data_IF_617340434234
#
_entry.id   IF_617340434234
#
_cell.length_a   1.000
_cell.length_b   1.000
_cell.length_c   1.000
_cell.angle_alpha   90.00
_cell.angle_beta   90.00
_cell.angle_gamma   90.00
#
_symmetry.space_group_name_H-M   'P 1'
#
loop_
_entity.id
_entity.type
_entity.pdbx_description
1 polymer ?
#
# COMPACT_ATOMS: atom_id res chain seq x y z
N UNK A 1 -0.09 -35.54 14.11
CA UNK A 1 0.38 -34.77 12.66
C UNK A 1 -1.13 -34.45 12.84
N UNK A 2 -2.19 -32.92 13.34
CA UNK A 2 -3.78 -32.85 13.02
C UNK A 2 -3.69 -33.18 11.95
N UNK A 3 -4.73 -33.48 11.07
CA UNK A 3 -5.41 -33.31 9.58
C UNK A 3 -6.46 -32.82 9.73
N UNK A 4 -6.65 -31.57 9.85
CA UNK A 4 -7.70 -30.73 10.01
C UNK A 4 -8.56 -31.26 8.55
N UNK A 5 -9.31 -31.31 9.36
CA UNK A 5 -10.70 -32.28 8.53
C UNK A 5 -11.41 -30.94 7.62
N UNK A 6 -11.55 -31.07 6.01
CA UNK A 6 -12.23 -29.83 5.49
C UNK A 6 -13.29 -28.82 5.91
N UNK A 7 -14.04 -29.76 6.39
CA UNK A 7 -15.22 -29.52 7.30
C UNK A 7 -15.05 -28.46 8.79
N UNK A 8 -13.74 -28.86 9.30
CA UNK A 8 -13.65 -27.66 10.30
C UNK A 8 -13.25 -26.58 10.05
N UNK A 9 -12.39 -26.54 8.77
CA UNK A 9 -11.94 -25.36 7.99
C UNK A 9 -13.17 -24.25 7.35
N UNK A 10 -14.31 -25.14 7.18
CA UNK A 10 -15.57 -24.33 6.60
C UNK A 10 -16.42 -23.94 7.81
N UNK A 11 -16.56 -24.36 8.74
CA UNK A 11 -16.92 -23.87 10.23
C UNK A 11 -16.04 -22.64 10.85
N UNK A 12 -14.91 -22.56 10.26
CA UNK A 12 -13.82 -21.37 10.84
C UNK A 12 -14.23 -20.16 9.75
N UNK A 13 -14.52 -20.41 8.38
CA UNK A 13 -14.96 -19.54 7.40
C UNK A 13 -16.20 -18.92 7.39
N UNK A 14 -16.97 -19.18 8.32
CA UNK A 14 -18.42 -18.65 8.75
C UNK A 14 -18.29 -17.66 10.11
N UNK A 15 -17.22 -17.86 10.53
CA UNK A 15 -17.00 -17.06 11.73
C UNK A 15 -16.85 -15.26 12.07
N UNK A 16 -17.61 -14.66 12.49
CA UNK A 16 -17.22 -12.96 12.55
C UNK A 16 -15.45 -13.32 12.65
N UNK A 17 -15.60 -13.63 13.61
CA UNK A 17 -13.43 -13.48 13.68
C UNK A 17 -12.52 -13.64 12.36
N UNK A 18 -13.09 -14.41 11.87
CA UNK A 18 -12.80 -14.53 10.48
C UNK A 18 -12.88 -13.01 9.56
N UNK A 19 -13.99 -12.45 9.44
CA UNK A 19 -14.58 -11.77 8.43
C UNK A 19 -14.32 -10.53 9.15
N UNK A 20 -14.50 -9.97 10.63
CA UNK A 20 -14.11 -8.91 11.32
C UNK A 20 -12.97 -8.36 11.98
N UNK A 21 -12.58 -7.51 11.47
CA UNK A 21 -11.84 -6.92 12.18
C UNK A 21 -11.25 -6.67 13.57
N UNK A 22 -10.32 -7.74 14.27
CA UNK A 22 -10.38 -8.09 15.41
C UNK A 22 -9.05 -6.74 16.31
N UNK A 23 -9.70 -6.40 17.23
CA UNK A 23 -8.56 -5.33 18.07
C UNK A 23 -8.30 -6.14 19.44
N UNK A 24 -8.82 -7.58 19.83
CA UNK A 24 -9.01 -8.23 20.80
C UNK A 24 -7.63 -8.73 20.99
N UNK A 25 -7.27 -9.62 21.49
CA UNK A 25 -6.14 -11.21 21.62
C UNK A 25 -6.20 -11.94 21.16
N UNK A 26 -7.38 -12.35 19.99
CA UNK A 26 -7.34 -13.41 18.94
C UNK A 26 -6.78 -13.64 17.78
N UNK A 27 -6.26 -14.28 17.57
CA UNK A 27 -5.77 -14.67 15.73
C UNK A 27 -6.35 -15.92 15.22
N UNK A 28 -6.69 -15.85 14.19
CA UNK A 28 -7.39 -16.88 13.32
C UNK A 28 -6.57 -17.44 13.13
N UNK A 29 -6.19 -18.77 12.43
CA UNK A 29 -5.27 -19.24 12.59
C UNK A 29 -5.99 -20.71 11.39
N UNK A 30 -5.82 -20.92 10.03
CA UNK A 30 -6.10 -21.42 8.88
C UNK A 30 -5.40 -22.01 8.06
N UNK A 31 -5.50 -23.16 7.88
CA UNK A 31 -4.90 -24.20 6.84
C UNK A 31 -4.92 -24.12 5.54
N UNK A 32 -4.39 -24.06 4.73
CA UNK A 32 -4.79 -24.08 3.64
C UNK A 32 -4.20 -25.23 2.46
N UNK A 33 -4.88 -25.77 1.27
CA UNK A 33 -4.08 -26.90 0.67
C UNK A 33 -3.91 -26.15 -0.81
N UNK A 34 -4.17 -24.89 -1.22
CA UNK A 34 -4.17 -24.21 -2.42
C UNK A 34 -4.79 -22.58 -2.26
N UNK A 35 -2.67 -22.59 -2.83
CA UNK A 35 -2.79 -21.38 -2.73
C UNK A 35 -3.71 -20.19 -2.94
N UNK A 36 -4.70 -20.57 -3.78
CA UNK A 36 -5.65 -19.69 -4.23
C UNK A 36 -6.77 -19.49 -3.16
N UNK A 37 -6.84 -20.53 -2.36
CA UNK A 37 -7.95 -20.15 -1.38
C UNK A 37 -7.32 -18.73 -0.41
N UNK A 38 -6.09 -18.81 0.82
CA UNK A 38 -5.78 -17.43 1.04
C UNK A 38 -5.69 -16.12 -0.24
N UNK A 39 -5.43 -16.27 -1.47
CA UNK A 39 -5.69 -15.06 -1.96
C UNK A 39 -6.84 -14.67 -2.37
N UNK A 40 -8.37 -15.65 -2.46
CA UNK A 40 -9.46 -15.29 -2.86
C UNK A 40 -9.85 -14.91 -1.47
N UNK A 41 -9.36 -14.95 -0.50
CA UNK A 41 -10.24 -14.76 0.90
C UNK A 41 -9.57 -13.01 0.90
N UNK A 42 -8.01 -13.04 0.39
CA UNK A 42 -7.61 -11.68 -0.12
C UNK A 42 -8.62 -10.99 -0.59
N UNK A 43 -8.74 -11.22 -1.51
CA UNK A 43 -9.67 -10.78 -3.01
C UNK A 43 -10.96 -10.19 -2.01
N UNK A 44 -12.07 -11.05 -1.48
CA UNK A 44 -12.96 -10.81 -0.73
C UNK A 44 -13.19 -10.10 0.12
N UNK A 45 -12.19 -10.11 0.75
CA UNK A 45 -11.89 -8.72 2.08
C UNK A 45 -12.09 -7.87 1.85
N UNK A 46 -12.96 -7.29 2.99
CA UNK A 46 -12.93 -5.42 3.03
C UNK A 46 -11.94 -4.22 3.16
N UNK A 47 -10.90 -4.97 3.21
CA UNK A 47 -9.31 -4.74 3.48
C UNK A 47 -8.26 -4.95 3.23
N UNK A 48 -6.90 -3.65 3.16
CA UNK A 48 -5.99 -4.44 2.39
C UNK A 48 -5.09 -3.46 2.28
N UNK A 49 -5.06 -2.92 3.81
CA UNK A 49 -3.64 -1.91 4.25
C UNK A 49 -2.26 -3.21 3.57
N UNK A 50 -1.49 -4.34 4.84
CA UNK A 50 -0.77 -4.85 4.60
C UNK A 50 -0.77 -6.70 4.64
N UNK A 51 -0.19 -6.63 3.92
CA UNK A 51 0.23 -8.76 4.13
C UNK A 51 1.66 -8.99 4.64
N UNK A 52 1.79 -10.23 4.92
CA UNK A 52 3.22 -10.92 4.88
C UNK A 52 3.38 -12.52 4.28
N UNK A 53 4.06 -11.89 4.13
CA UNK A 53 4.29 -13.37 2.35
C UNK A 53 5.49 -14.08 3.05
N UNK A 54 5.68 -15.21 3.86
CA UNK A 54 7.02 -16.31 3.94
C UNK A 54 7.77 -17.71 3.21
N UNK A 55 8.70 -17.40 2.75
CA UNK A 55 9.17 -18.69 1.77
C UNK A 55 10.49 -17.80 1.39
N UNK A 56 11.29 -18.76 0.82
CA UNK A 56 12.17 -18.80 0.31
C UNK A 56 11.98 -19.02 -1.31
N UNK A 57 11.39 -19.70 -1.68
CA UNK A 57 11.04 -20.42 -3.73
C UNK A 57 10.73 -19.35 -4.15
N UNK A 58 11.45 -18.38 -5.10
CA UNK A 58 11.74 -17.33 -6.00
C UNK A 58 10.28 -17.52 -6.73
N UNK A 59 10.28 -19.04 -7.31
CA UNK A 59 9.37 -19.40 -8.64
C UNK A 59 7.89 -19.03 -8.09
N UNK A 60 7.72 -19.28 -6.27
CA UNK A 60 6.12 -19.20 -5.98
C UNK A 60 6.21 -17.76 -5.56
N UNK A 61 7.25 -17.36 -4.85
CA UNK A 61 7.17 -15.82 -3.85
C UNK A 61 7.03 -14.53 -4.97
N UNK A 62 7.18 -15.06 -6.12
CA UNK A 62 7.36 -13.72 -7.51
C UNK A 62 5.65 -13.80 -7.95
N UNK A 63 5.04 -14.36 -8.27
CA UNK A 63 3.85 -14.67 -8.95
C UNK A 63 2.67 -14.09 -7.52
N UNK A 64 2.94 -14.38 -6.63
CA UNK A 64 2.52 -14.12 -5.10
C UNK A 64 2.35 -12.62 -4.61
N UNK A 65 3.68 -12.29 -5.05
CA UNK A 65 4.22 -11.02 -5.06
C UNK A 65 3.48 -10.07 -5.58
N UNK A 66 3.55 -10.20 -6.86
CA UNK A 66 2.35 -9.59 -8.20
C UNK A 66 0.49 -9.53 -7.82
N UNK A 67 0.70 -10.56 -7.59
CA UNK A 67 -1.19 -11.04 -7.49
C UNK A 67 -1.54 -10.10 -5.91
N UNK A 68 -0.87 -9.95 -4.76
CA UNK A 68 -0.76 -9.84 -3.22
C UNK A 68 -0.64 -7.91 -3.76
N UNK A 69 -0.09 -7.42 -4.63
CA UNK A 69 0.45 -6.19 -4.66
C UNK A 69 -0.88 -5.25 -5.35
N UNK A 70 -1.82 -6.26 -6.20
CA UNK A 70 -2.70 -5.59 -6.63
C UNK A 70 -3.92 -5.42 -5.32
N UNK A 71 -4.12 -6.21 -3.67
CA UNK A 71 -4.96 -6.36 -2.76
C UNK A 71 -4.64 -5.82 -1.68
N UNK A 72 -3.42 -5.33 -1.58
CA UNK A 72 -2.75 -4.66 -0.50
C UNK A 72 -2.28 -3.10 -0.83
N UNK A 73 -1.92 -2.30 -0.06
CA UNK A 73 -0.56 -1.36 -0.17
C UNK A 73 0.80 -2.03 0.18
N UNK A 74 0.78 -3.04 1.05
CA UNK A 74 2.70 -3.19 1.36
C UNK A 74 2.27 -4.98 1.36
N UNK A 75 3.21 -5.56 1.05
CA UNK A 75 3.47 -6.84 1.32
C UNK A 75 4.95 -6.77 2.04
N UNK A 76 4.98 -7.50 2.73
CA UNK A 76 6.10 -7.64 3.40
C UNK A 76 6.47 -9.09 3.35
N UNK A 77 7.88 -9.36 3.24
CA UNK A 77 8.23 -10.44 2.89
C UNK A 77 9.08 -11.21 4.09
N UNK A 78 9.11 -12.57 4.07
CA UNK A 78 9.60 -12.62 5.51
C UNK A 78 10.09 -11.81 6.90
N UNK A 79 9.42 -11.02 6.60
CA UNK A 79 9.44 -10.13 8.26
C UNK A 79 7.48 -9.93 8.28
N UNK A 80 7.17 -9.14 9.60
CA UNK A 80 5.84 -9.37 10.45
C UNK A 80 5.43 -8.14 9.82
N UNK A 81 4.60 -7.66 9.28
CA UNK A 81 3.15 -6.22 9.29
C UNK A 81 3.60 -5.17 10.43
N UNK A 82 4.11 -4.60 10.01
CA UNK A 82 4.54 -3.42 11.11
C UNK A 82 4.30 -1.52 10.42
N UNK A 83 4.61 -0.25 10.72
CA UNK A 83 4.32 0.47 10.31
C UNK A 83 5.38 1.39 9.60
N UNK A 84 6.62 1.36 10.21
CA UNK A 84 7.67 2.20 9.98
C UNK A 84 8.50 0.96 8.89
N UNK A 85 9.44 2.01 8.58
CA UNK A 85 9.65 3.45 8.50
C UNK A 85 8.81 4.24 7.87
N UNK A 86 9.22 5.41 8.31
CA UNK A 86 8.02 6.68 8.27
C UNK A 86 8.46 7.40 6.90
N UNK A 87 9.08 7.12 6.52
CA UNK A 87 9.46 7.57 5.20
C UNK A 87 8.92 7.04 3.72
N UNK A 88 8.61 5.46 4.08
CA UNK A 88 7.51 4.93 3.41
C UNK A 88 5.96 5.20 3.44
N UNK A 89 5.13 5.26 2.06
CA UNK A 89 3.90 5.65 2.07
C UNK A 89 3.25 4.59 3.08
N UNK A 90 2.30 5.18 4.14
CA UNK A 90 1.37 4.76 4.70
C UNK A 90 0.11 4.47 4.47
N UNK A 91 -0.62 3.84 3.27
CA UNK A 91 -1.63 3.98 2.81
C UNK A 91 -2.81 2.37 3.30
N UNK A 92 -3.96 2.39 2.65
CA UNK A 92 -4.40 1.21 2.66
C UNK A 92 -5.45 1.15 1.47
N UNK A 93 -5.58 0.19 0.68
CA UNK A 93 -6.49 -0.19 -0.22
C UNK A 93 -8.26 -0.46 0.52
N UNK A 94 -9.16 -0.75 -0.42
CA UNK A 94 -10.39 -0.95 0.53
C UNK A 94 -10.99 -0.12 1.41
N UNK A 95 -11.34 -0.61 2.73
CA UNK A 95 -11.94 0.70 3.82
C UNK A 95 -10.54 0.45 4.72
N UNK A 96 -9.33 0.39 4.49
CA UNK A 96 -8.16 0.30 5.52
C UNK A 96 -7.90 1.70 4.85
N UNK A 97 -7.95 2.57 4.21
CA UNK A 97 -7.52 4.00 4.31
C UNK A 97 -8.33 4.48 3.26
N UNK A 98 -8.71 5.80 2.99
CA UNK A 98 -8.84 6.88 1.88
C UNK A 98 -7.73 7.66 1.50
N UNK A 99 -6.75 7.58 2.08
CA UNK A 99 -5.46 8.44 2.05
C UNK A 99 -4.30 8.00 2.57
N UNK A 100 -3.23 8.81 1.87
CA UNK A 100 -2.17 8.12 2.75
C UNK A 100 -1.60 8.90 3.56
N UNK A 101 -0.85 8.38 4.39
CA UNK A 101 -0.34 9.08 5.47
C UNK A 101 1.28 9.35 6.03
N UNK A 102 1.88 9.03 4.74
CA UNK A 102 3.38 9.17 5.33
C UNK A 102 3.53 11.04 5.21
N UNK A 103 4.80 11.31 5.66
CA UNK A 103 4.93 12.55 5.89
C UNK A 103 4.32 13.83 4.36
N UNK A 104 5.23 13.04 3.40
CA UNK A 104 5.20 13.67 2.36
C UNK A 104 4.29 13.78 1.88
N UNK A 105 3.22 12.52 1.52
CA UNK A 105 2.04 11.88 1.06
C UNK A 105 1.09 12.88 1.56
N UNK A 106 0.98 12.88 3.13
CA UNK A 106 -0.04 13.68 3.84
C UNK A 106 -0.14 14.93 4.00
N UNK A 107 1.10 15.66 3.48
CA UNK A 107 1.28 17.07 3.21
C UNK A 107 0.57 17.45 1.61
N UNK A 108 0.84 16.52 0.80
CA UNK A 108 0.64 16.44 -0.57
C UNK A 108 -0.92 16.55 -0.29
N UNK A 109 -1.83 15.42 0.14
CA UNK A 109 -3.20 15.55 0.15
C UNK A 109 -4.17 17.18 0.94
N UNK A 110 -2.78 17.94 1.61
CA UNK A 110 -3.79 19.00 1.84
C UNK A 110 -3.52 20.53 1.01
N UNK A 111 -2.72 19.98 -0.14
CA UNK A 111 -2.27 20.74 -1.14
C UNK A 111 -2.94 21.03 -2.93
N UNK A 112 -2.89 21.89 -3.22
CA UNK A 112 -3.44 21.85 -4.44
C UNK A 112 -2.50 21.64 -5.47
N UNK A 113 -2.28 20.82 -6.55
CA UNK A 113 -1.30 20.92 -7.09
C UNK A 113 -1.87 22.01 -8.53
N UNK A 114 -0.43 22.79 -8.59
CA UNK A 114 -0.93 23.71 -9.57
C UNK A 114 0.47 23.97 -10.31
N UNK A 115 0.32 24.30 -11.85
CA UNK A 115 1.01 24.47 -12.69
C UNK A 115 1.31 25.57 -13.63
N UNK A 116 2.72 25.51 -13.85
CA UNK A 116 3.47 26.75 -14.58
C UNK A 116 3.25 25.82 -15.78
N UNK A 117 2.74 26.24 -16.80
CA UNK A 117 3.30 25.36 -18.35
C UNK A 117 3.76 26.88 -19.74
N UNK A 118 4.41 26.41 -19.77
CA UNK A 118 5.13 27.23 -21.21
C UNK A 118 5.15 26.04 -22.54
N UNK A 119 5.03 26.73 -23.53
CA UNK A 119 5.43 26.37 -24.95
C UNK A 119 6.65 25.60 -25.12
N UNK A 120 6.95 24.92 -25.36
CA UNK A 120 8.68 24.27 -25.39
C UNK A 120 9.62 24.96 -27.10
N UNK A 121 10.30 26.10 -26.41
CA UNK A 121 11.24 26.75 -26.75
C UNK A 121 12.36 27.70 -26.22
N UNK A 122 13.06 28.26 -27.19
CA UNK A 122 14.35 28.70 -26.45
C UNK A 122 14.01 30.31 -25.63
N UNK A 123 12.82 30.44 -26.28
CA UNK A 123 12.66 32.01 -25.46
C UNK A 123 12.01 31.76 -24.08
N UNK A 124 10.79 30.77 -23.95
CA UNK A 124 10.11 30.40 -22.89
C UNK A 124 11.30 29.98 -22.14
N UNK A 125 11.47 29.35 -22.13
CA UNK A 125 13.12 28.30 -21.15
C UNK A 125 13.74 29.22 -21.06
N UNK A 126 14.06 30.02 -21.68
CA UNK A 126 15.05 31.51 -20.69
C UNK A 126 14.06 31.86 -19.75
N UNK A 127 12.77 32.29 -19.89
CA UNK A 127 11.99 32.95 -19.00
C UNK A 127 12.00 31.86 -18.10
N UNK A 128 11.38 30.83 -18.19
CA UNK A 128 11.21 29.59 -16.96
C UNK A 128 12.20 29.70 -16.15
N UNK A 129 14.04 29.36 -16.89
CA UNK A 129 15.00 29.48 -15.98
C UNK A 129 15.41 30.58 -15.16
N UNK A 130 14.69 31.72 -16.17
CA UNK A 130 15.24 33.08 -15.35
C UNK A 130 14.10 33.07 -14.21
N UNK A 131 13.20 32.83 -14.00
CA UNK A 131 12.32 32.77 -12.98
C UNK A 131 12.50 31.77 -11.66
N UNK A 132 13.11 30.47 -12.28
CA UNK A 132 13.09 29.64 -11.52
C UNK A 132 14.44 29.97 -10.73
N UNK A 133 15.25 31.17 -10.97
CA UNK A 133 16.26 31.15 -10.18
C UNK A 133 16.24 32.62 -9.66
N UNK A 134 15.24 33.42 -9.94
CA UNK A 134 14.82 34.18 -9.22
C UNK A 134 14.09 34.48 -8.36
N UNK A 135 13.90 35.77 -7.22
CA UNK A 135 13.28 35.91 -6.21
C UNK A 135 11.87 36.27 -6.87
N UNK A 136 11.61 36.49 -7.89
CA UNK A 136 10.44 36.96 -8.43
C UNK A 136 9.32 36.14 -8.63
N UNK A 137 9.55 34.80 -8.22
CA UNK A 137 8.00 34.11 -7.98
C UNK A 137 8.45 33.28 -6.95
N UNK A 138 7.98 33.41 -5.75
CA UNK A 138 7.54 32.30 -4.43
C UNK A 138 7.30 31.37 -5.18
N UNK A 139 6.47 31.27 -5.85
CA UNK A 139 5.52 29.61 -6.35
C UNK A 139 6.92 28.93 -7.54
N UNK A 140 7.81 29.48 -8.44
CA UNK A 140 8.21 29.03 -9.43
C UNK A 140 10.27 28.72 -8.76
N UNK A 141 9.67 29.53 -8.00
CA UNK A 141 11.53 29.28 -6.98
C UNK A 141 11.85 28.05 -6.31
N UNK A 142 12.77 27.26 -6.84
CA UNK A 142 12.75 25.90 -6.38
C UNK A 142 13.71 25.64 -4.59
N UNK A 143 14.40 27.13 -3.84
CA UNK A 143 14.43 27.14 -3.05
C UNK A 143 14.11 26.76 -1.35
N UNK A 144 12.68 26.29 -1.94
CA UNK A 144 11.59 26.20 -0.92
C UNK A 144 10.86 24.53 -0.98
N UNK A 145 11.48 23.93 -1.78
CA UNK A 145 11.04 22.73 -2.32
C UNK A 145 12.01 21.42 -0.88
N UNK A 146 11.58 20.75 -0.09
CA UNK A 146 12.32 20.57 0.49
C UNK A 146 12.08 18.89 0.41
#
# INVERSE_FOLDING_TARGET
>A
TQVGSSAASDVYKRQKVYHEEQFGPIIPVISYSDINEPLDAMASSEYGQQASLFGEDISKIGPLIDTMSNLVCRVNLNSACQRGPDIYPFTGRKNSAVSTLSVHDALRSFSIRTFVAAKDNDYNNKIINSLANSKDSNFINTEYIL
#
